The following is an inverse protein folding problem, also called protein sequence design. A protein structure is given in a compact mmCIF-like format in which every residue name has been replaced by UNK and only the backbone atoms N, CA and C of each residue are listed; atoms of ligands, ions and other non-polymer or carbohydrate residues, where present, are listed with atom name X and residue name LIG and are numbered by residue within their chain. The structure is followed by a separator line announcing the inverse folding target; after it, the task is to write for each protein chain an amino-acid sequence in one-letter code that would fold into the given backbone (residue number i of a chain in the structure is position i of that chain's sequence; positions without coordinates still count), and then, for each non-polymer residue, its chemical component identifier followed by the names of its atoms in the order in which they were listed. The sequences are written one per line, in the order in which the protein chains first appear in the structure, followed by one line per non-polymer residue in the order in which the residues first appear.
data_IF_365325034313
#
_entry.id   IF_365325034313
#
_cell.length_a   1.000
_cell.length_b   1.000
_cell.length_c   1.000
_cell.angle_alpha   90.00
_cell.angle_beta   90.00
_cell.angle_gamma   90.00
#
_symmetry.space_group_name_H-M   'P 1'
#
loop_
_entity.id
_entity.type
_entity.pdbx_description
1 polymer ?
#
# COMPACT_ATOMS: atom_id res chain seq x y z
N UNK A 1 -16.78 -1.22 7.77
CA UNK A 1 -15.66 -0.25 8.07
C UNK A 1 -14.51 -0.83 7.35
N UNK A 2 -13.67 -0.39 6.16
CA UNK A 2 -12.84 -0.92 5.47
C UNK A 2 -11.57 0.11 5.39
N UNK A 3 -10.22 -0.07 5.51
CA UNK A 3 -9.14 0.43 5.94
C UNK A 3 -8.53 0.29 4.22
N UNK A 4 -7.37 1.35 4.05
CA UNK A 4 -6.81 0.68 2.94
C UNK A 4 -4.73 1.87 2.78
N UNK A 5 -4.45 1.17 2.52
CA UNK A 5 -3.03 1.71 2.47
C UNK A 5 -2.01 1.11 1.15
N UNK A 6 -1.29 1.91 0.89
CA UNK A 6 0.20 1.72 0.02
C UNK A 6 1.23 1.18 0.55
N UNK A 7 1.98 0.13 0.43
CA UNK A 7 3.25 -0.31 0.99
C UNK A 7 4.06 -0.32 -0.07
N UNK A 8 5.43 -0.11 0.64
CA UNK A 8 6.63 -0.31 0.04
C UNK A 8 7.30 -1.99 0.09
N UNK A 9 7.57 -2.29 -0.97
CA UNK A 9 8.04 -4.51 0.02
C UNK A 9 9.21 -3.92 -1.51
N UNK A 10 9.97 -4.29 -0.58
CA UNK A 10 11.00 -4.08 -0.92
C UNK A 10 12.08 -5.68 -1.43
N UNK A 11 12.25 -6.09 -2.37
CA UNK A 11 12.48 -7.41 -3.43
C UNK A 11 14.05 -7.72 -2.96
N UNK A 12 14.97 -7.04 -2.36
CA UNK A 12 16.55 -7.39 -1.39
C UNK A 12 16.39 -6.45 -0.16
N UNK A 13 16.80 -6.87 0.80
CA UNK A 13 16.82 -6.56 2.05
C UNK A 13 15.85 -5.88 3.00
N UNK A 14 16.21 -5.40 4.34
CA UNK A 14 14.44 -4.75 5.20
C UNK A 14 15.09 -3.38 5.02
N UNK A 15 14.78 -2.64 5.37
CA UNK A 15 14.75 -1.36 5.15
C UNK A 15 15.16 -0.96 6.59
N UNK A 16 14.91 -1.51 7.65
CA UNK A 16 15.04 -1.61 9.07
C UNK A 16 16.45 -2.07 9.30
N UNK A 17 17.15 -1.42 10.99
CA UNK A 17 18.45 -2.06 11.20
C UNK A 17 19.11 -3.28 10.95
N UNK A 18 20.25 -3.56 10.23
CA UNK A 18 20.33 -4.60 10.56
C UNK A 18 21.73 -4.77 11.75
N UNK A 19 21.77 -6.01 12.39
CA UNK A 19 22.97 -6.15 13.98
C UNK A 19 24.00 -7.26 12.74
N UNK A 20 25.31 -7.12 13.34
CA UNK A 20 26.09 -7.85 12.93
C UNK A 20 27.00 -8.31 14.82
N UNK A 21 27.61 -9.17 14.90
CA UNK A 21 29.12 -9.34 15.82
C UNK A 21 30.06 -9.52 15.46
N UNK A 22 31.09 -8.90 16.10
CA UNK A 22 32.78 -8.78 15.47
C UNK A 22 33.05 -8.70 16.99
N UNK A 23 34.27 -9.67 16.91
CA UNK A 23 35.49 -9.24 17.69
C UNK A 23 36.09 -7.81 17.63
N UNK A 24 36.99 -7.41 18.97
CA UNK A 24 37.16 -5.77 18.11
C UNK A 24 38.26 -6.23 17.67
N UNK A 25 39.11 -7.31 17.44
CA UNK A 25 40.19 -7.45 16.35
C UNK A 25 39.84 -7.60 14.59
N UNK A 26 38.81 -8.58 14.67
CA UNK A 26 38.26 -9.39 13.81
C UNK A 26 38.39 -7.82 12.62
N UNK A 27 39.25 -8.09 11.54
CA UNK A 27 38.76 -7.43 10.03
C UNK A 27 37.16 -7.89 9.51
N UNK A 28 36.14 -6.73 9.27
CA UNK A 28 34.92 -7.28 8.58
C UNK A 28 35.02 -8.44 7.03
N UNK A 29 34.40 -9.46 7.75
CA UNK A 29 33.96 -10.07 6.30
C UNK A 29 32.82 -9.95 5.79
N UNK A 30 32.54 -10.33 4.50
CA UNK A 30 31.85 -10.11 3.60
C UNK A 30 30.66 -10.79 4.45
N UNK A 31 30.05 -11.34 5.14
CA UNK A 31 28.92 -12.00 6.20
C UNK A 31 28.70 -10.42 7.01
N UNK A 32 29.80 -9.86 7.59
CA UNK A 32 29.24 -8.25 8.41
C UNK A 32 28.72 -7.34 7.53
N UNK A 33 29.05 -7.46 6.27
CA UNK A 33 29.01 -6.14 4.80
C UNK A 33 27.16 -6.48 4.48
N UNK A 34 26.66 -5.38 4.47
CA UNK A 34 25.59 -5.38 3.60
C UNK A 34 25.48 -4.86 1.93
N UNK A 35 25.72 -6.20 1.16
CA UNK A 35 26.01 -5.65 -0.25
C UNK A 35 25.14 -5.29 -0.77
N UNK A 36 24.75 -3.74 -1.19
CA UNK A 36 23.51 -3.19 -2.12
C UNK A 36 23.87 -3.34 -3.22
N UNK A 37 22.93 -4.19 -4.09
CA UNK A 37 23.00 -4.42 -5.37
C UNK A 37 22.21 -2.84 -6.00
N UNK A 38 23.06 -2.53 -6.96
CA UNK A 38 23.28 -0.82 -7.84
C UNK A 38 22.27 -1.33 -8.67
N UNK A 39 20.70 -1.23 -8.69
CA UNK A 39 19.81 -2.01 -9.68
C UNK A 39 18.60 -0.99 -8.66
N UNK A 40 17.80 -0.09 -10.23
CA UNK A 40 16.66 0.83 -9.43
C UNK A 40 15.70 0.47 -9.24
N UNK A 41 15.65 -0.97 -9.15
CA UNK A 41 14.00 -1.45 -9.43
C UNK A 41 14.32 -2.71 -8.42
N UNK A 42 14.24 -2.53 -7.12
CA UNK A 42 14.92 -3.71 -6.21
C UNK A 42 13.41 -3.60 -5.19
N UNK A 43 12.79 -2.55 -5.31
CA UNK A 43 11.01 -3.07 -4.47
C UNK A 43 9.81 -2.33 -5.34
N UNK A 44 8.65 -3.38 -5.00
CA UNK A 44 7.42 -2.98 -5.85
C UNK A 44 6.63 -2.25 -4.56
N UNK A 45 5.79 -1.08 -4.73
CA UNK A 45 4.65 -0.33 -4.19
C UNK A 45 3.13 -1.28 -4.30
N UNK A 46 2.99 -1.85 -3.62
CA UNK A 46 1.39 -2.51 -3.58
C UNK A 46 0.16 -1.91 -2.76
N UNK A 47 -0.70 -1.62 -3.22
CA UNK A 47 -2.22 -1.87 -2.51
C UNK A 47 -2.53 -2.78 -1.83
N UNK A 48 -3.43 -2.18 -0.75
CA UNK A 48 -4.73 -3.04 -0.52
C UNK A 48 -5.30 -2.47 0.55
N UNK A 49 -6.58 -3.49 1.01
CA UNK A 49 -7.59 -2.93 1.68
C UNK A 49 -7.35 -4.46 2.96
N UNK A 50 -8.26 -3.61 4.12
CA UNK A 50 -8.16 -4.66 4.95
C UNK A 50 -9.75 -4.11 5.64
N UNK A 51 -10.69 -5.08 6.04
CA UNK A 51 -12.08 -5.11 6.99
C UNK A 51 -11.82 -5.95 7.77
N UNK A 52 -13.17 -6.04 8.49
CA UNK A 52 -13.44 -6.62 9.84
C UNK A 52 -13.39 -8.60 9.81
N UNK A 53 -13.80 -8.49 8.48
CA UNK A 53 -13.45 -9.84 8.59
C UNK A 53 -12.64 -10.64 7.83
N UNK A 54 -11.69 -9.84 7.31
CA UNK A 54 -10.15 -9.88 7.27
C UNK A 54 -9.38 -9.03 5.94
N UNK A 55 -8.22 -9.58 5.35
CA UNK A 55 -7.43 -8.73 4.69
C UNK A 55 -8.46 -8.84 3.22
N UNK A 56 -8.57 -8.03 2.60
CA UNK A 56 -9.19 -7.40 1.45
C UNK A 56 -7.97 -7.91 -0.17
N UNK A 57 -8.55 -8.01 -1.56
CA UNK A 57 -7.60 -7.72 -2.16
C UNK A 57 -6.90 -7.27 -2.46
N UNK A 58 -5.34 -7.14 -3.00
CA UNK A 58 -4.26 -6.32 -3.30
C UNK A 58 -3.55 -6.63 -4.21
N UNK A 59 -3.36 -5.04 -5.09
CA UNK A 59 -2.69 -5.16 -6.43
C UNK A 59 -1.43 -4.54 -6.51
N UNK A 60 -0.21 -4.29 -6.86
CA UNK A 60 1.14 -3.90 -7.34
C UNK A 60 0.56 -3.12 -8.26
N UNK A 61 1.64 -1.87 -7.83
CA UNK A 61 1.14 -0.54 -8.63
C UNK A 61 2.66 -0.25 -9.56
N UNK A 62 2.18 -0.40 -11.27
CA UNK A 62 3.34 -1.18 -12.04
C UNK A 62 4.11 0.32 -12.23
N UNK A 63 3.51 1.49 -12.27
CA UNK A 63 4.20 2.73 -12.30
C UNK A 63 4.86 2.99 -11.02
N UNK A 64 5.98 3.56 -10.78
CA UNK A 64 6.53 3.93 -9.31
C UNK A 64 6.52 5.22 -8.26
N UNK A 65 5.46 5.57 -9.12
CA UNK A 65 4.26 6.80 -8.76
C UNK A 65 2.87 6.66 -9.16
N UNK A 66 1.94 6.29 -8.13
CA UNK A 66 0.37 5.72 -8.69
C UNK A 66 0.17 7.24 -8.79
N UNK A 67 -0.48 7.30 -9.84
CA UNK A 67 -1.54 9.02 -10.52
C UNK A 67 -2.74 8.71 -9.95
N UNK A 68 -3.58 9.58 -9.45
CA UNK A 68 -4.91 9.33 -9.13
C UNK A 68 -6.16 8.63 -10.41
N UNK A 69 -5.44 8.92 -11.43
CA UNK A 69 -6.33 7.65 -12.38
C UNK A 69 -6.46 6.46 -11.82
N UNK A 70 -5.15 6.13 -11.54
CA UNK A 70 -4.37 4.08 -11.24
C UNK A 70 -4.98 4.03 -9.82
N UNK A 71 -5.03 4.88 -9.06
CA UNK A 71 -5.96 5.19 -7.89
C UNK A 71 -7.53 4.58 -8.11
N UNK A 72 -7.77 5.42 -8.80
CA UNK A 72 -9.26 5.39 -9.14
C UNK A 72 -9.77 3.95 -10.02
N UNK A 73 -8.81 3.72 -10.86
CA UNK A 73 -8.77 2.64 -10.95
C UNK A 73 -8.85 1.21 -10.34
N UNK A 74 -8.01 1.17 -9.09
CA UNK A 74 -7.72 0.17 -8.15
C UNK A 74 -9.08 0.10 -7.68
N UNK A 75 -9.43 1.23 -7.21
CA UNK A 75 -10.78 1.09 -6.02
C UNK A 75 -11.91 0.80 -7.15
N UNK A 76 -12.22 0.72 -8.27
CA UNK A 76 -13.18 0.29 -9.39
C UNK A 76 -12.48 -1.16 -9.67
N UNK A 77 -11.91 -1.73 -8.95
CA UNK A 77 -11.48 -3.13 -9.46
C UNK A 77 -11.25 -3.90 -8.24
N UNK A 78 -9.74 -3.70 -8.00
CA UNK A 78 -9.72 -4.42 -6.55
C UNK A 78 -9.92 -4.30 -5.38
N UNK A 79 -10.35 -2.70 -4.77
CA UNK A 79 -11.33 -2.56 -3.69
C UNK A 79 -13.03 -3.65 -4.18
N UNK A 80 -13.59 -3.58 -5.31
CA UNK A 80 -14.91 -3.71 -5.41
C UNK A 80 -15.19 -4.89 -5.37
N UNK A 81 -14.03 -5.98 -5.96
CA UNK A 81 -13.56 -7.33 -5.93
C UNK A 81 -13.46 -7.51 -4.48
N UNK A 82 -12.84 -6.65 -3.62
CA UNK A 82 -12.62 -6.87 -2.06
C UNK A 82 -14.42 -7.07 -1.61
N UNK A 83 -15.04 -6.18 -1.73
CA UNK A 83 -16.02 -5.78 -0.97
C UNK A 83 -17.01 -7.08 -1.47
N UNK A 84 -17.43 -7.62 -2.38
CA UNK A 84 -18.00 -8.65 -3.19
C UNK A 84 -17.98 -9.87 -2.71
N UNK A 85 -16.36 -9.92 -2.76
CA UNK A 85 -15.60 -11.08 -1.73
C UNK A 85 -16.38 -11.55 -0.43
N UNK A 86 -16.41 -10.13 0.03
CA UNK A 86 -17.16 -10.19 1.53
C UNK A 86 -18.15 -9.84 1.75
N UNK A 87 -19.31 -10.04 0.42
CA UNK A 87 -20.84 -9.51 0.37
C UNK A 87 -21.03 -8.25 0.93
N UNK A 88 -20.15 -7.11 1.08
CA UNK A 88 -20.31 -6.06 1.46
C UNK A 88 -20.96 -5.34 0.09
N UNK A 89 -21.94 -3.73 0.78
CA UNK A 89 -22.27 -3.11 -0.52
C UNK A 89 -21.63 -1.56 -0.09
N UNK A 90 -21.10 -0.81 -0.87
CA UNK A 90 -20.56 0.33 -0.41
C UNK A 90 -21.12 1.38 -0.21
N UNK A 91 -22.64 1.48 0.19
CA UNK A 91 -23.30 2.06 1.18
C UNK A 91 -23.47 1.72 2.37
N UNK A 92 -23.11 1.03 2.74
CA UNK A 92 -23.13 0.59 4.23
C UNK A 92 -21.66 -0.30 5.17
N UNK A 93 -20.70 0.64 3.68
CA UNK A 93 -19.08 0.87 4.58
C UNK A 93 -18.87 2.27 5.13
N UNK A 94 -18.21 2.35 6.07
CA UNK A 94 -17.21 3.69 6.33
C UNK A 94 -15.84 3.32 5.78
N UNK A 95 -15.25 3.81 5.09
CA UNK A 95 -14.10 3.30 3.86
C UNK A 95 -13.14 4.68 4.55
N UNK A 96 -12.08 4.41 5.04
CA UNK A 96 -11.11 5.26 5.45
C UNK A 96 -9.58 5.33 4.38
N UNK A 97 -9.52 6.55 4.09
CA UNK A 97 -8.88 6.98 3.37
C UNK A 97 -7.36 8.04 4.20
N UNK A 98 -6.21 8.29 3.37
CA UNK A 98 -4.90 9.15 3.76
C UNK A 98 -5.17 10.47 3.43
N UNK A 99 -4.05 11.68 4.08
CA UNK A 99 -4.79 12.51 3.60
C UNK A 99 -3.58 12.46 2.45
N UNK A 100 -3.41 11.92 1.58
CA UNK A 100 -2.18 12.34 0.43
C UNK A 100 -3.52 12.82 -0.62
N UNK A 101 -2.74 13.70 -1.47
CA UNK A 101 -2.87 14.47 -2.70
C UNK A 101 -4.04 13.69 -3.44
N UNK A 102 -3.12 12.35 -3.97
CA UNK A 102 -3.90 11.32 -4.71
C UNK A 102 -5.24 11.04 -4.12
N UNK A 103 -5.86 10.27 -2.88
CA UNK A 103 -6.73 10.10 -2.20
C UNK A 103 -7.98 10.99 -2.16
N UNK A 104 -7.23 12.09 -2.03
CA UNK A 104 -8.24 13.59 -2.07
C UNK A 104 -8.39 14.67 -3.34
N UNK A 105 -8.11 13.56 -4.24
CA UNK A 105 -8.00 14.67 -5.64
C UNK A 105 -9.74 14.36 -6.15
N UNK A 106 -9.62 15.54 -6.97
CA UNK A 106 -11.40 15.43 -7.55
C UNK A 106 -11.75 14.67 -8.09
N UNK A 107 -11.02 13.31 -8.90
CA UNK A 107 -11.21 12.02 -9.46
C UNK A 107 -11.65 11.17 -8.32
N UNK A 108 -10.84 11.08 -7.09
CA UNK A 108 -11.01 9.81 -6.09
C UNK A 108 -12.02 10.24 -5.34
N UNK A 109 -12.82 11.72 -5.17
CA UNK A 109 -13.49 12.18 -4.81
C UNK A 109 -15.15 12.07 -5.52
N UNK A 110 -14.81 12.49 -6.74
CA UNK A 110 -15.99 11.77 -7.55
C UNK A 110 -16.63 10.26 -7.90
N UNK A 111 -15.26 9.59 -7.92
CA UNK A 111 -15.99 8.27 -7.59
C UNK A 111 -16.26 7.84 -6.10
N UNK A 112 -16.15 8.03 -5.35
CA UNK A 112 -16.77 7.51 -4.07
C UNK A 112 -18.07 8.52 -4.03
N UNK A 113 -18.45 9.37 -4.47
CA UNK A 113 -19.66 10.13 -4.51
C UNK A 113 -20.74 9.53 -5.62
N UNK A 114 -19.70 8.86 -6.51
CA UNK A 114 -20.77 8.72 -7.72
C UNK A 114 -21.10 6.55 -7.22
N UNK A 115 -20.29 6.05 -6.60
CA UNK A 115 -20.47 4.56 -5.86
C UNK A 115 -20.66 4.66 -4.63
N UNK A 116 -21.39 5.49 -4.40
CA UNK A 116 -22.50 5.64 -2.69
C UNK A 116 -21.39 5.31 -1.89
N UNK A 117 -19.98 5.19 -1.73
CA UNK A 117 -19.44 5.54 -0.49
C UNK A 117 -19.24 6.17 0.99
N UNK A 118 -19.63 6.60 1.90
CA UNK A 118 -19.32 7.10 3.03
C UNK A 118 -17.38 6.95 3.05
N UNK A 119 -16.71 8.09 2.36
CA UNK A 119 -15.34 7.65 2.61
C UNK A 119 -15.11 8.83 3.95
N UNK A 120 -14.38 8.88 4.47
CA UNK A 120 -13.59 9.37 5.95
C UNK A 120 -11.68 9.93 5.77
N UNK A 121 -11.61 11.16 5.47
CA UNK A 121 -10.20 11.05 5.60
C UNK A 121 -9.78 10.84 7.33
N UNK A 122 -8.42 10.69 7.31
CA UNK A 122 -7.62 9.89 8.76
C UNK A 122 -7.47 11.33 9.43
N UNK A 123 -7.57 12.06 10.56
CA UNK A 123 -7.02 13.02 11.25
C UNK A 123 -5.59 12.97 10.84
N UNK A 124 -4.88 14.11 10.71
CA UNK A 124 -3.54 14.40 10.88
C UNK A 124 -2.70 13.52 12.00
#
# INVERSE_FOLDING_TARGET
MVFSDETKVNVYGSDGCKYYWSRPDDKLQLHHLDLTVKGGDDSIMVWGCITYDGPGYACWISEGTMKASDYVGILGTTLMDSLEYYSYHPQDIYFQLDNDPKHTSKLARQWFKENNFKAHLAPP
#
